data_IF_192918916817
#
_entry.id   IF_192918916817
#
_cell.length_a   1.000
_cell.length_b   1.000
_cell.length_c   1.000
_cell.angle_alpha   90.00
_cell.angle_beta   90.00
_cell.angle_gamma   90.00
#
_symmetry.space_group_name_H-M   'P 1'
#
loop_
_entity.id
_entity.type
_entity.pdbx_description
1 polymer ?
#
# COMPACT_ATOMS: atom_id res chain seq x y z
N UNK A 1 4.33 -4.94 -45.39
CA UNK A 1 2.69 -4.75 -45.31
C UNK A 1 2.41 -3.78 -43.94
N UNK A 2 1.83 -2.62 -43.79
CA UNK A 2 2.22 -1.76 -42.49
C UNK A 2 0.30 -1.85 -42.68
N UNK A 3 0.33 -2.20 -40.94
CA UNK A 3 -0.79 -2.66 -40.81
C UNK A 3 -1.22 -0.90 -40.64
N UNK A 4 -3.21 -0.34 -40.85
CA UNK A 4 -3.48 0.59 -40.80
C UNK A 4 -2.99 1.71 -39.17
N UNK A 5 -2.82 2.51 -39.61
CA UNK A 5 -2.40 3.59 -37.81
C UNK A 5 -3.73 3.15 -36.91
N UNK A 6 -5.12 3.54 -37.58
CA UNK A 6 -6.29 3.12 -36.31
C UNK A 6 -6.29 2.00 -35.63
N UNK A 7 -5.59 0.78 -36.50
CA UNK A 7 -5.86 -0.29 -36.08
C UNK A 7 -4.73 -0.53 -34.82
N UNK A 8 -3.29 0.12 -35.40
CA UNK A 8 -2.46 0.14 -34.26
C UNK A 8 -2.95 1.27 -32.76
N UNK A 9 -3.44 1.71 -32.88
CA UNK A 9 -4.15 2.60 -31.98
C UNK A 9 -4.98 1.96 -31.56
N UNK A 10 -5.71 1.51 -31.52
CA UNK A 10 -7.06 0.51 -30.51
C UNK A 10 -6.17 -0.23 -29.41
N UNK A 11 -5.71 -1.09 -30.21
CA UNK A 11 -4.72 -2.15 -29.28
C UNK A 11 -3.62 -1.64 -28.02
N UNK A 12 -3.62 -0.51 -28.41
CA UNK A 12 -2.49 0.33 -27.38
C UNK A 12 -3.43 0.94 -25.99
N UNK A 13 -4.72 1.79 -26.54
CA UNK A 13 -5.68 1.67 -25.59
C UNK A 13 -6.04 0.86 -24.68
N UNK A 14 -6.44 0.00 -25.37
CA UNK A 14 -7.04 -1.31 -24.61
C UNK A 14 -5.94 -1.94 -23.86
N UNK A 15 -4.46 -2.49 -24.04
CA UNK A 15 -3.38 -2.48 -23.57
C UNK A 15 -3.40 -1.60 -22.14
N UNK A 16 -3.55 -0.87 -22.39
CA UNK A 16 -3.45 0.41 -21.05
C UNK A 16 -4.54 0.42 -20.07
N UNK A 17 -5.68 0.24 -20.51
CA UNK A 17 -6.77 -0.07 -20.01
C UNK A 17 -6.83 -1.06 -18.65
N UNK A 18 -6.26 -2.33 -19.51
CA UNK A 18 -6.21 -3.49 -18.96
C UNK A 18 -5.19 -3.38 -17.78
N UNK A 19 -4.31 -2.98 -18.52
CA UNK A 19 -3.25 -2.59 -17.12
C UNK A 19 -3.62 -1.92 -15.68
N UNK A 20 -4.17 -0.72 -16.20
CA UNK A 20 -4.67 -0.08 -15.49
C UNK A 20 -5.75 -1.25 -14.36
N UNK A 21 -6.40 -2.09 -15.32
CA UNK A 21 -7.90 -2.26 -14.05
C UNK A 21 -6.69 -3.36 -13.08
N UNK A 22 -5.91 -4.24 -13.99
CA UNK A 22 -4.88 -5.25 -13.13
C UNK A 22 -4.05 -4.42 -11.88
N UNK A 23 -3.30 -3.52 -12.13
CA UNK A 23 -2.61 -2.60 -11.46
C UNK A 23 -3.82 -1.74 -10.29
N UNK A 24 -4.77 -1.46 -9.90
CA UNK A 24 -6.02 -1.18 -9.26
C UNK A 24 -6.66 -2.45 -8.47
N UNK A 25 -6.72 -3.30 -9.08
CA UNK A 25 -7.05 -4.50 -7.88
C UNK A 25 -6.38 -5.26 -7.33
N UNK A 26 -4.92 -5.46 -7.90
CA UNK A 26 -3.27 -5.81 -6.98
C UNK A 26 -3.11 -4.41 -5.86
N UNK A 27 -3.66 -3.24 -5.75
CA UNK A 27 -3.34 -2.38 -5.09
C UNK A 27 -4.31 -2.57 -4.33
N UNK A 28 -5.60 -2.90 -4.60
CA UNK A 28 -6.89 -3.36 -3.66
C UNK A 28 -6.35 -3.95 -2.98
N UNK A 29 -6.10 -5.25 -3.66
CA UNK A 29 -5.58 -6.97 -2.62
C UNK A 29 -4.72 -6.65 -1.92
N UNK A 30 -3.42 -5.47 -2.18
CA UNK A 30 -2.41 -5.26 -1.26
C UNK A 30 -2.28 -4.86 -0.22
N UNK A 31 -3.55 -3.34 -0.26
CA UNK A 31 -3.98 -2.90 0.94
C UNK A 31 -4.81 -3.57 1.87
N UNK A 32 -5.66 -4.63 1.36
CA UNK A 32 -6.65 -5.52 2.36
C UNK A 32 -5.46 -6.29 3.19
N UNK A 33 -4.94 -7.23 2.49
CA UNK A 33 -3.77 -7.75 3.38
C UNK A 33 -2.82 -7.33 3.83
N UNK A 34 -2.53 -5.90 3.43
CA UNK A 34 -1.22 -5.58 4.68
C UNK A 34 -2.08 -4.75 5.73
N UNK A 35 -3.11 -3.83 5.52
CA UNK A 35 -4.50 -3.63 6.66
C UNK A 35 -5.18 -4.41 7.78
N UNK A 36 -5.31 -5.74 6.53
CA UNK A 36 -5.72 -6.62 7.73
C UNK A 36 -4.31 -7.35 8.52
N UNK A 37 -3.65 -7.68 8.22
CA UNK A 37 -2.33 -7.73 8.92
C UNK A 37 -1.97 -7.23 10.09
N UNK A 38 -1.76 -5.93 9.78
CA UNK A 38 -1.63 -4.69 10.49
C UNK A 38 -2.82 -4.99 11.63
N UNK A 39 -3.77 -4.74 11.42
CA UNK A 39 -5.32 -4.87 12.53
C UNK A 39 -5.03 -6.03 13.15
N UNK A 40 -5.16 -7.29 12.69
CA UNK A 40 -4.62 -8.48 13.27
C UNK A 40 -3.62 -8.55 14.21
N UNK A 41 -2.45 -8.39 13.67
CA UNK A 41 -1.12 -8.33 14.97
C UNK A 41 -1.87 -6.93 15.90
N UNK A 42 -2.31 -6.16 15.96
CA UNK A 42 -2.59 -5.25 16.90
C UNK A 42 -3.44 -5.50 18.15
N UNK A 43 -4.39 -6.26 17.21
CA UNK A 43 -5.60 -6.94 17.85
C UNK A 43 -5.49 -8.13 18.76
N UNK A 44 -4.31 -9.21 18.48
CA UNK A 44 -3.40 -10.15 18.94
C UNK A 44 -2.55 -9.53 20.43
N UNK A 45 -2.22 -8.70 19.58
CA UNK A 45 -1.41 -8.34 20.94
C UNK A 45 -2.37 -7.48 22.13
N UNK A 46 -3.34 -6.71 22.02
CA UNK A 46 -3.74 -6.13 23.15
C UNK A 46 -4.81 -7.50 23.89
N UNK A 47 -5.62 -8.31 22.84
CA UNK A 47 -6.03 -9.51 23.79
C UNK A 47 -4.94 -10.20 24.43
N UNK A 48 -3.71 -10.36 23.86
CA UNK A 48 -2.45 -10.73 25.01
C UNK A 48 -2.48 -10.42 26.15
N UNK A 49 -2.20 -9.15 26.17
CA UNK A 49 -2.50 -7.90 27.60
C UNK A 49 -4.02 -7.97 27.91
N UNK A 50 -4.84 -8.50 28.08
CA UNK A 50 -5.48 -8.52 28.49
C UNK A 50 -6.92 -7.15 28.02
N UNK A 51 -6.23 -6.15 27.14
CA UNK A 51 -7.07 -5.23 26.95
C UNK A 51 -8.32 -5.17 25.86
N UNK A 52 -9.21 -4.85 26.49
CA UNK A 52 -10.79 -5.01 25.62
C UNK A 52 -10.82 -3.81 24.95
N UNK A 53 -11.47 -4.54 23.52
CA UNK A 53 -11.58 -3.01 22.69
C UNK A 53 -12.74 -3.96 21.33
N UNK A 54 -12.99 -2.94 20.44
CA UNK A 54 -14.31 -3.34 19.42
C UNK A 54 -12.94 -3.24 18.10
N UNK A 55 -12.83 -4.26 17.32
CA UNK A 55 -12.66 -4.23 16.13
C UNK A 55 -13.41 -3.78 14.92
N UNK A 56 -13.49 -2.64 14.49
CA UNK A 56 -14.19 -2.16 13.53
C UNK A 56 -13.55 -2.42 12.27
N UNK A 57 -14.07 -1.80 10.90
CA UNK A 57 -13.82 -2.10 9.85
C UNK A 57 -12.61 -1.51 9.19
N UNK A 58 -12.77 -0.06 9.53
CA UNK A 58 -11.71 1.15 9.62
C UNK A 58 -10.57 1.23 10.12
N UNK A 59 -11.12 1.21 11.74
CA UNK A 59 -10.58 1.59 13.20
C UNK A 59 -10.78 0.17 14.21
N UNK A 60 -9.64 0.29 15.24
CA UNK A 60 -9.35 -0.81 16.12
C UNK A 60 -9.65 0.52 17.70
N UNK A 61 -11.04 0.07 18.36
CA UNK A 61 -11.18 1.09 19.38
C UNK A 61 -10.68 0.32 21.19
N UNK A 62 -9.71 0.63 21.44
CA UNK A 62 -9.74 0.34 23.19
C UNK A 62 -10.67 0.89 23.92
N UNK A 63 -11.43 -0.06 24.77
CA UNK A 63 -12.31 0.36 25.77
C UNK A 63 -11.77 0.31 27.10
N UNK A 64 -10.12 0.21 27.32
CA UNK A 64 -9.96 1.06 28.40
C UNK A 64 -9.72 2.55 28.28
N UNK A 65 -9.89 3.11 29.75
CA UNK A 65 -9.77 4.72 30.21
C UNK A 65 -8.07 5.22 30.01
N UNK A 66 -7.54 5.76 29.96
CA UNK A 66 -6.18 6.87 29.86
C UNK A 66 -5.63 6.55 30.65
N UNK A 67 -5.85 6.62 32.35
CA UNK A 67 -5.05 6.56 33.36
C UNK A 67 -4.53 5.04 33.28
N UNK A 68 -5.51 4.09 32.81
CA UNK A 68 -4.97 2.36 32.79
C UNK A 68 -4.08 1.94 31.84
N UNK A 69 -3.59 2.96 30.95
CA UNK A 69 -2.65 2.51 29.80
C UNK A 69 -0.94 2.50 30.69
N UNK A 70 -0.53 1.75 30.56
CA UNK A 70 1.02 1.51 30.97
C UNK A 70 2.11 1.59 29.87
N UNK A 71 2.64 1.93 29.87
CA UNK A 71 4.15 2.32 28.83
C UNK A 71 4.05 1.20 27.82
N UNK A 72 4.51 -0.11 28.53
CA UNK A 72 4.91 -1.77 27.28
C UNK A 72 4.02 -1.81 27.15
N UNK A 73 2.32 -1.50 27.29
CA UNK A 73 1.08 -1.81 26.77
C UNK A 73 1.44 -0.85 25.49
N UNK A 74 1.45 0.33 25.98
CA UNK A 74 1.24 1.18 24.49
C UNK A 74 2.16 0.90 23.43
N UNK A 75 3.44 0.70 23.79
CA UNK A 75 4.47 0.60 22.96
C UNK A 75 4.23 -0.69 22.19
N UNK A 76 3.25 -1.70 22.95
CA UNK A 76 3.41 -3.29 22.34
C UNK A 76 2.15 -2.98 21.36
N UNK A 77 1.07 -2.64 21.71
CA UNK A 77 0.14 -2.73 20.93
C UNK A 77 0.01 -1.61 19.79
N UNK A 78 0.31 -0.58 19.89
CA UNK A 78 0.60 0.49 18.82
C UNK A 78 2.22 0.46 17.93
N UNK A 79 2.99 -0.67 18.82
CA UNK A 79 4.34 -0.66 17.89
C UNK A 79 4.52 -2.44 16.89
N UNK A 80 3.38 -2.64 17.29
CA UNK A 80 3.29 -4.24 16.49
C UNK A 80 3.06 -4.50 15.30
N UNK A 81 1.99 -3.49 14.91
CA UNK A 81 1.25 -3.35 13.10
C UNK A 81 2.46 -2.87 12.81
N UNK A 82 2.93 -2.07 13.14
CA UNK A 82 3.92 -1.11 12.33
C UNK A 82 5.29 -2.10 12.08
N UNK A 83 5.63 -2.77 12.79
CA UNK A 83 6.72 -4.08 13.06
C UNK A 83 6.36 -4.88 12.42
N UNK A 84 5.17 -5.40 12.18
CA UNK A 84 4.89 -6.26 11.17
C UNK A 84 5.36 -6.34 9.65
N UNK A 85 4.48 -4.97 9.68
CA UNK A 85 4.14 -4.11 8.12
C UNK A 85 6.00 -4.12 8.13
N UNK A 86 7.09 -3.62 8.57
CA UNK A 86 7.89 -3.56 8.51
C UNK A 86 8.84 -4.41 8.09
N UNK A 87 8.78 -5.88 8.75
CA UNK A 87 9.15 -6.92 8.21
C UNK A 87 8.67 -7.44 6.95
N UNK A 88 7.63 -7.63 6.60
CA UNK A 88 6.84 -7.54 5.31
C UNK A 88 7.62 -6.83 4.06
N UNK A 89 7.48 -5.60 4.25
CA UNK A 89 7.89 -4.65 3.26
C UNK A 89 9.26 -5.10 3.08
N UNK A 90 10.17 -5.72 3.83
CA UNK A 90 11.61 -5.78 3.41
C UNK A 90 11.30 -7.34 2.88
N UNK A 91 10.71 -8.24 3.48
CA UNK A 91 10.33 -9.92 2.95
C UNK A 91 9.73 -9.82 1.44
N UNK A 92 8.99 -8.71 1.13
CA UNK A 92 7.81 -9.04 -0.47
C UNK A 92 9.26 -7.98 -0.92
N UNK A 93 9.73 -7.00 -0.69
CA UNK A 93 10.92 -5.92 -1.60
C UNK A 93 12.15 -7.50 -1.80
N UNK A 94 12.93 -7.88 -1.07
CA UNK A 94 13.85 -9.18 -0.82
C UNK A 94 13.60 -10.40 -1.78
N UNK A 95 11.87 -10.85 -1.74
CA UNK A 95 11.46 -11.78 -3.10
C UNK A 95 11.48 -11.21 -3.85
N UNK A 96 10.77 -10.45 -4.46
CA UNK A 96 11.13 -9.65 -5.15
C UNK A 96 12.07 -9.50 -6.39
N UNK A 97 12.49 -8.48 -5.65
CA UNK A 97 14.36 -8.85 -5.74
C UNK A 97 14.98 -10.22 -6.33
N UNK A 98 15.14 -11.07 -5.27
CA UNK A 98 16.01 -12.26 -5.80
C UNK A 98 15.26 -12.93 -6.12
N UNK A 99 13.91 -13.39 -6.51
CA UNK A 99 13.25 -14.74 -7.04
C UNK A 99 12.22 -14.15 -8.35
N UNK A 100 11.17 -12.44 -8.20
CA UNK A 100 10.27 -12.36 -9.43
C UNK A 100 10.31 -11.62 -10.22
N UNK A 101 12.06 -10.93 -9.97
CA UNK A 101 11.94 -9.91 -11.06
C UNK A 101 12.09 -10.36 -12.33
N UNK A 102 12.59 -11.05 -12.66
CA UNK A 102 12.86 -11.97 -13.97
C UNK A 102 11.98 -12.86 -14.58
N UNK A 103 11.02 -13.02 -13.29
CA UNK A 103 10.08 -13.54 -14.05
C UNK A 103 8.65 -13.08 -14.58
N UNK A 104 7.99 -13.61 -15.43
CA UNK A 104 6.58 -13.08 -16.29
C UNK A 104 5.12 -12.80 -15.13
N UNK A 105 4.23 -12.18 -15.57
CA UNK A 105 3.02 -12.55 -14.53
C UNK A 105 3.26 -11.63 -13.67
N UNK A 106 1.94 -11.43 -12.80
CA UNK A 106 1.49 -10.10 -12.26
C UNK A 106 2.00 -10.41 -10.69
N UNK A 107 2.54 -11.10 -10.04
CA UNK A 107 3.31 -11.59 -8.49
C UNK A 107 4.04 -10.53 -8.34
N UNK A 108 4.90 -10.41 -9.41
CA UNK A 108 6.14 -8.91 -9.05
C UNK A 108 5.08 -7.93 -8.82
N UNK A 109 4.19 -7.36 -9.86
CA UNK A 109 3.52 -6.40 -9.22
C UNK A 109 2.96 -6.18 -8.08
N UNK A 110 2.26 -7.88 -7.85
CA UNK A 110 1.57 -7.54 -6.11
C UNK A 110 2.80 -7.72 -5.19
N UNK A 111 3.79 -8.04 -5.54
CA UNK A 111 4.66 -8.12 -4.10
C UNK A 111 5.52 -6.45 -4.25
N UNK A 112 6.01 -6.06 -4.75
CA UNK A 112 5.85 -4.88 -4.57
C UNK A 112 4.99 -3.96 -4.21
N UNK A 113 3.29 -3.72 -4.69
CA UNK A 113 2.64 -2.85 -3.93
C UNK A 113 2.18 -3.91 -2.68
N UNK A 114 2.61 -4.92 -2.25
CA UNK A 114 2.71 -5.19 -0.91
C UNK A 114 3.69 -4.82 -0.43
N UNK A 115 5.10 -4.64 -0.40
CA UNK A 115 6.05 -3.95 0.03
C UNK A 115 5.20 -2.42 -0.12
N UNK A 116 5.22 -1.70 -0.77
CA UNK A 116 4.49 -0.60 -1.12
C UNK A 116 3.30 0.14 0.12
N UNK A 117 2.21 -0.82 0.26
CA UNK A 117 1.20 -0.36 1.58
C UNK A 117 2.37 -1.06 2.70
N UNK A 118 3.06 -1.86 2.53
CA UNK A 118 3.75 -2.38 4.13
C UNK A 118 4.11 -0.95 4.45
N UNK A 119 5.69 -0.44 3.40
CA UNK A 119 5.92 0.82 3.93
C UNK A 119 5.18 1.77 4.54
N UNK A 120 3.86 2.25 3.66
CA UNK A 120 2.97 3.13 3.74
C UNK A 120 2.57 2.93 5.45
N UNK A 121 1.97 1.75 5.83
CA UNK A 121 1.85 1.46 7.52
C UNK A 121 2.61 1.33 8.34
N UNK A 122 3.68 1.86 7.90
CA UNK A 122 5.24 2.34 9.01
C UNK A 122 5.29 3.73 8.69
N UNK A 123 6.31 4.32 7.64
CA UNK A 123 6.49 5.23 7.58
C UNK A 123 5.38 6.59 7.01
N UNK A 124 4.83 6.35 5.90
CA UNK A 124 3.26 7.23 5.99
C UNK A 124 2.50 7.26 7.46
N UNK A 125 1.80 6.47 7.98
CA UNK A 125 1.25 5.72 8.96
C UNK A 125 1.58 6.84 10.04
N UNK A 126 3.44 6.86 10.01
CA UNK A 126 3.89 7.71 11.26
C UNK A 126 3.54 8.99 11.36
N UNK A 127 3.88 9.63 9.46
CA UNK A 127 2.97 10.92 9.44
C UNK A 127 1.85 11.39 9.38
N UNK A 128 0.84 10.37 8.60
CA UNK A 128 -0.69 10.74 8.85
C UNK A 128 -1.20 11.07 10.35
N UNK A 129 -0.82 9.95 11.45
CA UNK A 129 -0.98 9.66 12.59
C UNK A 129 -0.46 10.80 13.58
N UNK A 130 0.42 11.58 12.79
CA UNK A 130 0.97 12.97 13.76
C UNK A 130 0.30 13.98 14.06
N UNK A 131 -0.85 13.79 12.63
CA UNK A 131 -1.57 15.07 12.52
C UNK A 131 -2.76 15.01 13.49
N UNK A 132 -3.17 13.53 13.41
CA UNK A 132 -4.35 13.21 14.02
C UNK A 132 -4.28 12.67 15.80
N UNK A 133 -2.69 12.34 16.37
CA UNK A 133 -2.75 12.12 17.46
C UNK A 133 -3.56 10.59 17.73
N UNK A 134 -3.05 10.26 16.79
CA UNK A 134 -4.17 8.38 16.55
C UNK A 134 -2.56 7.24 16.16
N UNK A 135 -3.30 6.09 16.65
CA UNK A 135 -2.44 4.87 16.29
C UNK A 135 -0.63 5.06 16.73
N UNK A 136 0.24 4.94 15.51
CA UNK A 136 1.77 4.87 15.88
C UNK A 136 2.09 6.10 16.35
N UNK A 137 1.64 7.57 16.04
CA UNK A 137 2.25 8.65 17.37
C UNK A 137 2.23 8.39 18.54
N UNK A 138 1.00 7.15 18.73
CA UNK A 138 1.33 7.17 20.44
C UNK A 138 2.94 6.29 20.82
N UNK A 139 3.42 5.21 19.92
CA UNK A 139 5.24 4.70 20.43
C UNK A 139 6.26 6.12 20.42
N UNK A 140 6.39 6.71 19.58
CA UNK A 140 7.49 7.79 19.76
C UNK A 140 6.96 8.77 21.03
N UNK A 141 5.81 8.92 21.02
CA UNK A 141 5.05 9.54 22.40
C UNK A 141 5.62 9.24 23.49
N UNK A 142 5.34 7.91 23.94
CA UNK A 142 5.49 6.87 25.05
C UNK A 142 6.55 6.72 25.14
N UNK A 143 7.43 6.82 23.91
CA UNK A 143 9.16 6.26 24.08
C UNK A 143 10.22 7.18 24.65
N UNK A 144 9.78 8.16 24.16
CA UNK A 144 10.29 9.40 24.67
C UNK A 144 9.81 9.63 25.62
N UNK A 145 8.78 10.27 26.27
CA UNK A 145 7.82 11.32 27.20
C UNK A 145 8.63 12.69 27.39
N UNK A 146 9.08 13.25 26.25
CA UNK A 146 9.64 14.48 25.87
C UNK A 146 8.47 15.65 25.08
N UNK A 147 7.32 15.52 25.29
CA UNK A 147 6.55 16.02 24.35
C UNK A 147 6.20 15.69 23.35
N UNK A 148 5.75 16.80 22.30
CA UNK A 148 5.36 16.20 21.45
C UNK A 148 6.65 16.60 20.21
N UNK A 149 7.23 17.28 20.15
CA UNK A 149 8.63 17.45 19.11
C UNK A 149 9.64 16.52 18.97
N UNK A 150 9.61 15.51 19.82
CA UNK A 150 9.89 13.79 19.09
C UNK A 150 9.19 13.32 18.38
N UNK A 151 7.81 13.59 18.08
CA UNK A 151 7.11 12.89 17.40
C UNK A 151 6.76 13.54 15.90
N UNK A 152 6.99 14.88 15.98
CA UNK A 152 7.26 16.00 14.49
C UNK A 152 8.24 15.16 14.51
N UNK A 153 9.58 15.05 14.78
CA UNK A 153 10.60 15.16 14.40
C UNK A 153 10.61 13.49 13.72
N UNK A 154 10.33 12.49 14.07
CA UNK A 154 10.09 10.91 13.68
C UNK A 154 9.65 11.18 12.41
N UNK A 155 8.26 11.40 12.30
CA UNK A 155 7.17 11.93 11.81
C UNK A 155 8.33 12.86 9.79
N UNK A 156 8.78 13.71 10.34
CA UNK A 156 9.49 13.84 9.24
C UNK A 156 10.43 13.29 8.36
N UNK A 157 11.46 12.68 9.57
CA UNK A 157 12.30 11.71 8.97
C UNK A 157 11.59 10.49 8.38
N UNK A 158 10.43 9.99 8.91
CA UNK A 158 9.63 8.74 7.75
C UNK A 158 9.64 9.46 6.57
N UNK A 159 8.69 10.65 6.48
CA UNK A 159 7.99 11.35 5.34
C UNK A 159 9.37 11.42 4.43
N UNK A 160 10.50 11.84 4.46
CA UNK A 160 12.13 11.95 4.08
C UNK A 160 12.30 10.49 3.54
N UNK A 161 12.63 9.36 4.37
CA UNK A 161 12.97 8.28 3.90
C UNK A 161 11.62 7.35 3.10
N UNK A 162 10.55 7.77 3.18
CA UNK A 162 9.45 7.05 2.37
C UNK A 162 9.46 7.70 0.82
N UNK A 163 9.78 9.09 0.78
CA UNK A 163 10.27 9.72 -0.42
C UNK A 163 11.58 9.36 -1.21
N UNK A 164 12.47 9.10 -0.29
CA UNK A 164 13.83 8.18 -0.47
C UNK A 164 13.44 6.62 -1.69
N UNK A 165 12.59 6.12 -0.43
CA UNK A 165 12.12 4.82 -0.87
C UNK A 165 11.51 4.59 -2.32
N UNK A 166 10.57 5.52 -2.26
CA UNK A 166 9.38 5.62 -3.59
C UNK A 166 10.69 5.90 -4.84
N UNK A 167 11.94 6.55 -4.64
CA UNK A 167 13.07 7.22 -5.71
C UNK A 167 13.49 5.70 -6.15
N UNK A 168 14.43 5.39 -4.94
CA UNK A 168 15.18 4.31 -5.11
C UNK A 168 14.00 2.84 -6.00
N UNK A 169 12.87 2.73 -5.20
CA UNK A 169 11.92 1.68 -5.94
C UNK A 169 11.73 1.56 -7.67
N UNK A 170 11.70 2.75 -8.32
CA UNK A 170 11.60 2.96 -9.65
C UNK A 170 12.00 1.79 -10.64
N UNK A 171 13.37 1.40 -10.65
CA UNK A 171 13.69 0.48 -11.81
C UNK A 171 13.28 -0.99 -10.90
N UNK A 172 13.19 -1.13 -10.16
CA UNK A 172 12.28 -2.29 -9.38
C UNK A 172 10.47 -1.98 -10.26
N UNK A 173 10.36 -1.10 -10.07
CA UNK A 173 8.78 -1.03 -10.33
C UNK A 173 8.75 -1.11 -12.02
N UNK A 174 9.44 -0.26 -12.77
CA UNK A 174 9.49 -0.66 -13.97
C UNK A 174 9.54 -2.25 -14.96
N UNK A 175 10.63 -3.07 -13.77
CA UNK A 175 10.58 -4.37 -14.16
C UNK A 175 9.39 -4.96 -13.79
N UNK A 176 8.40 -4.69 -13.04
CA UNK A 176 6.95 -5.38 -12.83
C UNK A 176 5.83 -5.48 -13.91
N UNK A 177 6.56 -5.03 -15.21
CA UNK A 177 5.67 -4.77 -16.09
C UNK A 177 6.00 -5.67 -17.76
N UNK A 178 5.43 -6.14 -17.76
CA UNK A 178 5.54 -7.64 -19.15
C UNK A 178 5.24 -7.29 -20.38
N UNK A 179 4.66 -5.70 -20.30
CA UNK A 179 3.92 -5.16 -21.80
C UNK A 179 5.42 -3.79 -22.29
N UNK A 180 6.49 -4.86 -23.20
CA UNK A 180 7.64 -3.97 -24.18
C UNK A 180 6.62 -2.63 -24.69
N UNK A 181 5.54 -2.53 -25.42
CA UNK A 181 5.30 -1.62 -25.97
C UNK A 181 4.79 -0.51 -25.04
N UNK A 182 4.26 -1.01 -23.70
CA UNK A 182 4.38 0.33 -22.68
C UNK A 182 5.44 0.89 -21.78
N UNK A 183 6.34 -0.36 -22.28
CA UNK A 183 7.82 -0.14 -21.15
C UNK A 183 8.95 1.09 -22.38
N UNK A 184 8.51 1.02 -23.54
CA UNK A 184 9.59 1.97 -24.00
C UNK A 184 8.60 3.70 -24.19
N UNK A 185 10.45 4.56 -24.07
CA UNK A 185 10.44 5.74 -23.46
C UNK A 185 9.48 6.74 -23.75
N UNK A 186 8.63 6.48 -25.13
CA UNK A 186 7.71 7.37 -25.69
C UNK A 186 6.40 7.08 -24.81
N UNK A 187 5.71 6.07 -24.43
CA UNK A 187 4.71 5.33 -23.84
C UNK A 187 5.09 5.51 -22.34
N UNK A 188 6.17 5.76 -21.47
CA UNK A 188 6.59 5.81 -20.11
C UNK A 188 4.91 6.50 -19.37
N UNK A 189 4.86 7.70 -19.83
CA UNK A 189 3.73 8.95 -18.87
C UNK A 189 2.60 7.69 -19.16
N UNK A 190 2.41 7.06 -20.38
CA UNK A 190 0.84 6.14 -20.20
C UNK A 190 1.18 4.82 -19.41
N UNK A 191 2.24 4.52 -18.96
CA UNK A 191 2.15 3.39 -18.26
C UNK A 191 2.39 4.27 -16.59
N UNK A 192 3.35 4.99 -16.31
CA UNK A 192 2.93 5.92 -14.98
C UNK A 192 1.14 6.01 -14.69
N UNK A 193 0.95 6.70 -15.44
CA UNK A 193 -0.44 6.99 -15.27
C UNK A 193 -1.42 6.05 -15.24
N UNK A 194 -1.77 4.81 -16.10
CA UNK A 194 -1.80 3.38 -15.99
C UNK A 194 -1.87 2.66 -14.39
N UNK A 195 -0.39 2.93 -13.97
CA UNK A 195 0.27 1.61 -13.32
C UNK A 195 0.36 2.23 -11.83
N UNK A 196 0.39 3.29 -11.71
CA UNK A 196 0.70 4.22 -10.42
C UNK A 196 -0.65 4.97 -9.87
N UNK A 197 -0.74 6.24 -10.80
CA UNK A 197 -1.66 7.29 -10.10
C UNK A 197 -3.29 6.61 -10.47
N UNK A 198 -3.70 5.94 -11.71
CA UNK A 198 -4.98 5.35 -11.62
C UNK A 198 -5.37 4.48 -10.42
N UNK A 199 -4.02 3.51 -9.83
CA UNK A 199 -4.26 2.87 -9.02
C UNK A 199 -4.07 3.40 -7.86
N UNK A 200 -3.40 4.15 -7.38
CA UNK A 200 -3.67 5.03 -6.38
C UNK A 200 -5.25 5.64 -6.12
N UNK A 201 -5.19 6.80 -7.35
CA UNK A 201 -6.43 7.72 -7.04
C UNK A 201 -7.93 6.60 -6.78
N UNK A 202 -8.03 5.46 -8.20
CA UNK A 202 -9.42 5.01 -7.90
C UNK A 202 -9.61 3.65 -6.63
N UNK A 203 -8.11 2.90 -6.40
CA UNK A 203 -8.06 2.04 -5.44
C UNK A 203 -8.34 2.79 -4.25
N UNK A 204 -7.50 3.52 -3.98
CA UNK A 204 -7.86 4.64 -2.71
C UNK A 204 -9.62 5.04 -2.34
N UNK A 205 -10.11 5.66 -4.13
CA UNK A 205 -11.43 5.90 -3.69
C UNK A 205 -12.54 4.64 -3.83
N UNK A 206 -12.08 3.72 -4.19
CA UNK A 206 -13.01 2.14 -3.69
C UNK A 206 -12.91 1.36 -2.62
N UNK A 207 -11.61 2.04 -1.87
CA UNK A 207 -11.39 1.58 -0.39
C UNK A 207 -11.56 2.49 0.56
N UNK A 208 -12.05 3.71 0.25
CA UNK A 208 -12.84 4.82 0.87
C UNK A 208 -14.08 4.31 1.12
N UNK A 209 -14.80 3.97 -0.03
CA UNK A 209 -16.05 3.62 -0.53
C UNK A 209 -16.46 2.44 0.59
N UNK A 210 -15.67 1.37 0.32
CA UNK A 210 -15.70 0.34 1.30
C UNK A 210 -15.78 0.68 2.84
N UNK A 211 -15.51 1.50 2.99
CA UNK A 211 -15.38 1.69 4.40
C UNK A 211 -16.17 2.90 5.04
N UNK A 212 -17.25 3.24 4.00
CA UNK A 212 -17.66 4.69 4.03
C UNK A 212 -19.53 3.49 5.24
N UNK A 213 -19.81 3.95 6.49
CA UNK A 213 -19.74 5.71 6.70
C UNK A 213 -18.37 5.92 7.48
N UNK A 214 -17.51 5.02 7.85
CA UNK A 214 -16.56 4.57 8.94
C UNK A 214 -15.27 5.43 9.00
N UNK A 215 -15.26 6.36 7.57
CA UNK A 215 -14.04 6.39 6.87
C UNK A 215 -13.44 7.90 8.33
N UNK A 216 -12.31 7.51 8.73
CA UNK A 216 -11.90 8.61 9.53
C UNK A 216 -11.06 9.50 8.83
N UNK A 217 -10.31 10.58 9.40
CA UNK A 217 -9.44 11.46 8.90
C UNK A 217 -7.98 10.97 8.79
N UNK A 218 -8.35 9.87 10.05
CA UNK A 218 -6.14 9.22 9.98
C UNK A 218 -6.38 8.41 8.53
N UNK A 219 -7.51 7.84 8.42
CA UNK A 219 -7.36 7.02 7.04
C UNK A 219 -7.21 7.53 5.60
N UNK A 220 -7.72 8.86 6.02
CA UNK A 220 -7.59 9.56 4.55
C UNK A 220 -6.22 10.06 4.78
N UNK A 221 -5.73 10.62 5.68
CA UNK A 221 -3.96 11.46 5.62
C UNK A 221 -3.67 9.68 5.57
N UNK A 222 -4.07 8.80 5.72
CA UNK A 222 -2.76 6.97 5.10
C UNK A 222 -2.95 7.08 3.53
N UNK A 223 -3.96 6.80 3.12
CA UNK A 223 -4.33 7.55 1.34
C UNK A 223 -3.30 8.12 0.57
N UNK A 224 -3.30 9.86 1.27
CA UNK A 224 -3.07 10.87 1.26
C UNK A 224 -0.68 10.62 1.20
N UNK A 225 -0.22 10.30 2.37
CA UNK A 225 0.61 9.36 2.57
C UNK A 225 1.46 8.56 1.86
N UNK A 226 0.83 7.93 0.81
CA UNK A 226 0.99 7.14 -0.27
C UNK A 226 1.72 7.84 -1.32
N UNK A 227 1.34 8.78 -1.35
CA UNK A 227 1.69 10.13 -2.36
C UNK A 227 3.14 10.46 -2.47
N UNK A 228 3.43 10.28 -0.70
CA UNK A 228 5.01 10.49 -0.24
C UNK A 228 5.89 9.33 -1.41
N UNK A 229 5.54 8.65 -1.63
CA UNK A 229 6.30 7.40 -2.18
C UNK A 229 6.16 7.34 -3.22
N UNK A 230 4.83 7.42 -3.93
CA UNK A 230 4.24 7.53 -5.76
C UNK A 230 4.60 8.24 -6.13
N UNK A 231 4.72 9.26 -5.74
CA UNK A 231 5.09 10.60 -6.46
C UNK A 231 6.71 10.86 -7.20
N UNK A 232 7.63 10.20 -5.78
CA UNK A 232 8.98 10.63 -6.46
C UNK A 232 9.60 9.35 -7.07
N UNK A 233 8.57 7.90 -7.23
CA UNK A 233 8.57 6.97 -7.85
C UNK A 233 8.26 7.12 -8.94
N UNK A 234 7.32 8.35 -9.12
CA UNK A 234 6.21 8.65 -10.46
C UNK A 234 7.41 9.29 -11.61
N UNK A 235 8.07 9.99 -10.63
CA UNK A 235 9.45 11.29 -11.48
C UNK A 235 10.45 10.41 -11.49
N UNK A 236 10.81 9.62 -10.97
CA UNK A 236 12.45 8.37 -10.85
C UNK A 236 11.76 7.62 -12.38
N UNK A 237 11.05 7.47 -12.58
CA UNK A 237 10.30 5.76 -13.85
C UNK A 237 9.96 7.09 -14.88
N UNK A 238 9.99 8.38 -14.92
CA UNK A 238 9.92 9.21 -15.95
C UNK A 238 10.97 9.23 -16.58
N UNK A 239 12.07 9.83 -15.84
CA UNK A 239 13.22 9.67 -16.10
C UNK A 239 14.32 8.55 -16.18
N UNK A 240 13.98 7.05 -16.24
CA UNK A 240 14.34 6.02 -15.62
C UNK A 240 14.50 5.71 -17.63
N UNK A 241 15.70 5.36 -18.00
CA UNK A 241 16.14 5.07 -19.49
C UNK A 241 15.83 3.77 -19.70
N UNK A 242 15.92 2.77 -18.55
CA UNK A 242 15.25 1.74 -19.04
C UNK A 242 14.26 0.97 -19.76
N UNK A 243 14.70 0.43 -20.73
CA UNK A 243 13.17 0.01 -22.17
C UNK A 243 12.91 -0.99 -21.67
N UNK A 244 14.41 -2.24 -21.20
CA UNK A 244 14.07 -4.08 -21.30
C UNK A 244 13.77 -4.89 -20.55
N UNK A 245 12.35 -5.04 -19.95
CA UNK A 245 12.30 -5.94 -18.71
C UNK A 245 12.38 -7.26 -19.42
N UNK A 246 11.88 -7.98 -20.09
CA UNK A 246 11.78 -8.99 -20.28
C UNK A 246 12.06 -9.79 -21.75
N UNK A 247 13.03 -11.43 -21.67
CA UNK A 247 13.05 -11.08 -23.45
C UNK A 247 12.08 -11.68 -24.04
N UNK A 248 10.90 -12.08 -23.35
CA UNK A 248 9.61 -12.62 -24.66
C UNK A 248 8.36 -11.94 -23.82
N UNK A 249 7.39 -11.09 -24.47
CA UNK A 249 6.35 -10.52 -24.14
C UNK A 249 5.26 -11.37 -23.54
N UNK A 250 4.42 -11.19 -22.37
CA UNK A 250 3.19 -11.80 -22.22
C UNK A 250 1.95 -10.92 -23.33
N UNK A 251 0.69 -11.73 -23.18
CA UNK A 251 0.14 -11.01 -24.03
C UNK A 251 -0.69 -10.69 -22.75
N UNK A 252 -0.89 -8.77 -22.76
CA UNK A 252 -1.97 -8.36 -21.22
C UNK A 252 -3.39 -8.92 -21.44
N UNK A 253 -3.77 -9.43 -20.47
CA UNK A 253 -4.73 -10.28 -20.08
C UNK A 253 -5.33 -9.64 -19.05
N UNK A 254 -6.99 -9.62 -19.06
CA UNK A 254 -7.37 -9.40 -17.72
C UNK A 254 -7.36 -10.31 -16.74
N UNK A 255 -7.18 -10.00 -15.31
CA UNK A 255 -6.93 -10.95 -13.94
C UNK A 255 -8.08 -11.60 -13.61
N UNK A 256 -8.93 -12.04 -13.74
CA UNK A 256 -10.28 -12.09 -13.34
C UNK A 256 -10.01 -13.07 -12.35
N UNK A 257 -9.58 -13.65 -11.99
CA UNK A 257 -9.34 -14.41 -10.29
C UNK A 257 -8.33 -13.70 -9.66
N UNK A 258 -7.91 -12.65 -10.04
CA UNK A 258 -7.54 -11.50 -8.90
C UNK A 258 -8.53 -10.65 -8.88
N UNK A 259 -9.47 -10.48 -9.85
CA UNK A 259 -10.40 -8.95 -9.64
C UNK A 259 -11.72 -10.53 -8.34
N UNK A 260 -11.92 -11.56 -8.54
CA UNK A 260 -12.59 -12.04 -7.86
C UNK A 260 -11.90 -12.88 -6.48
N UNK A 261 -10.58 -13.10 -6.29
CA UNK A 261 -10.33 -12.76 -5.22
C UNK A 261 -10.41 -11.65 -4.32
N UNK A 262 -10.43 -10.58 -5.10
CA UNK A 262 -10.44 -9.19 -4.36
C UNK A 262 -11.64 -8.54 -4.00
N UNK A 263 -12.62 -9.09 -4.64
CA UNK A 263 -13.80 -9.10 -4.36
C UNK A 263 -14.46 -9.73 -3.32
N UNK A 264 -13.82 -11.10 -2.94
CA UNK A 264 -14.10 -11.91 -2.21
C UNK A 264 -13.51 -11.63 -0.65
N UNK A 265 -12.38 -11.11 -0.53
CA UNK A 265 -11.62 -10.84 0.06
C UNK A 265 -12.09 -9.53 1.02
N UNK A 266 -12.17 -8.70 -0.18
CA UNK A 266 -12.95 -7.39 0.52
C UNK A 266 -14.31 -7.33 1.03
N UNK A 267 -15.69 -8.36 0.56
CA UNK A 267 -16.57 -8.79 0.86
C UNK A 267 -16.42 -9.52 2.51
N UNK A 268 -15.45 -10.75 2.54
CA UNK A 268 -15.49 -11.27 3.82
C UNK A 268 -15.13 -10.20 4.77
N UNK A 269 -13.87 -9.36 4.78
CA UNK A 269 -13.71 -8.00 5.22
C UNK A 269 -14.12 -7.52 5.97
N UNK A 270 -15.45 -6.77 4.70
CA UNK A 270 -16.53 -5.70 5.49
C UNK A 270 -17.76 -6.72 6.63
N UNK A 271 -17.89 -7.92 6.03
CA UNK A 271 -19.18 -9.05 6.58
C UNK A 271 -17.83 -9.42 8.13
N UNK A 272 -16.66 -9.27 8.28
CA UNK A 272 -16.67 -9.86 9.70
C UNK A 272 -16.48 -8.82 10.52
N UNK A 273 -16.53 -7.41 9.75
CA UNK A 273 -16.04 -5.96 10.75
C UNK A 273 -17.11 -5.09 10.84
N UNK A 274 -18.12 -5.36 10.17
CA UNK A 274 -18.98 -4.23 9.87
C UNK A 274 -20.00 -4.01 10.62
N UNK A 275 -20.17 -5.04 11.75
CA UNK A 275 -20.97 -5.34 13.02
C UNK A 275 -19.91 -4.79 14.45
N UNK A 276 -18.57 -4.52 14.32
CA UNK A 276 -17.69 -3.98 15.28
C UNK A 276 -17.46 -5.72 15.76
N UNK A 277 -16.46 -6.06 15.80
CA UNK A 277 -15.95 -7.19 16.42
C UNK A 277 -14.99 -7.18 18.08
N UNK A 278 -16.44 -6.85 19.31
CA UNK A 278 -15.56 -7.33 20.77
C UNK A 278 -14.13 -8.38 20.67
N UNK A 279 -13.14 -7.87 21.86
CA UNK A 279 -12.36 -8.75 22.00
C UNK A 279 -11.51 -8.10 23.48
#
# INVERSE_FOLDING_TARGET
MSAPASVATSSATTKTTITALNSTVIYLLAYLLINGLHQLSTVAMAVRLSIPGVWGVSSIKFSISDPEWWRTAVLAVYGVGPAVCAVVAIGAGLWFWKRERGKRGLRKLLLVWVAFHACNQVLGAMVGDTFTESGVWYVPSWLFLAGNTPNVVVAVLCGLLQMVVGYVAAVGFLQTHDSITLMQYPNRRKLIVATILIPWMAGSALLALLKYPDLSLNERLHFLTMGLLLLPLSLACANELFEFTVEFPQKTKTAWGLLALTGAVALGWWLLLATGRHF
#
